data_IF_487424193669
#
_entry.id   IF_487424193669
#
_cell.length_a   1.000
_cell.length_b   1.000
_cell.length_c   1.000
_cell.angle_alpha   90.00
_cell.angle_beta   90.00
_cell.angle_gamma   90.00
#
_symmetry.space_group_name_H-M   'P 1'
#
loop_
_entity.id
_entity.type
_entity.pdbx_description
1 polymer ?
#
# COMPACT_ATOMS: atom_id res chain seq x y z
N UNK A 1 -10.24 -20.60 5.33
CA UNK A 1 -9.89 -18.66 6.32
C UNK A 1 -8.89 -18.68 6.03
N UNK A 2 -8.60 -17.30 6.45
CA UNK A 2 -7.08 -16.21 6.30
C UNK A 2 -7.56 -16.34 7.53
N UNK A 3 -7.03 -17.00 8.92
CA UNK A 3 -7.84 -16.89 10.11
C UNK A 3 -6.55 -16.06 10.63
N UNK A 4 -5.73 -15.64 10.26
CA UNK A 4 -4.46 -14.16 10.55
C UNK A 4 -5.11 -12.78 9.92
N UNK A 5 -6.05 -12.50 9.58
CA UNK A 5 -6.08 -11.49 8.81
C UNK A 5 -5.13 -10.76 7.71
N UNK A 6 -4.41 -11.74 7.21
CA UNK A 6 -3.30 -11.52 6.20
C UNK A 6 -3.74 -11.52 5.04
N UNK A 7 -3.51 -10.08 4.21
CA UNK A 7 -3.25 -10.25 2.58
C UNK A 7 -2.19 -9.50 2.00
N UNK A 8 -2.53 -9.71 0.70
CA UNK A 8 -1.24 -9.22 0.10
C UNK A 8 -0.85 -7.74 0.04
N UNK A 9 -0.07 -7.26 0.52
CA UNK A 9 0.18 -5.67 0.17
C UNK A 9 1.30 -5.93 -0.91
N UNK A 10 0.95 -4.74 -1.53
CA UNK A 10 1.36 -4.64 -2.95
C UNK A 10 2.00 -2.88 -2.94
N UNK A 11 3.60 -3.04 -2.89
CA UNK A 11 4.17 -1.63 -3.04
C UNK A 11 4.42 -1.37 -4.45
N UNK A 12 4.29 -0.89 -5.61
CA UNK A 12 5.07 -0.43 -6.78
C UNK A 12 5.75 0.76 -6.85
N UNK A 13 7.06 0.27 -7.08
CA UNK A 13 8.30 1.80 -7.18
C UNK A 13 8.71 1.43 -8.43
N UNK A 14 8.56 2.43 -9.29
CA UNK A 14 8.65 3.42 -10.41
C UNK A 14 9.04 4.24 -9.85
N UNK A 15 10.88 4.24 -10.05
CA UNK A 15 11.74 4.77 -9.33
C UNK A 15 12.99 5.26 -10.15
N UNK A 16 12.65 5.10 -11.74
CA UNK A 16 13.41 5.58 -12.89
C UNK A 16 14.02 6.78 -12.45
N UNK A 17 15.22 7.31 -12.52
CA UNK A 17 15.54 8.90 -12.07
C UNK A 17 15.79 9.24 -10.65
N UNK A 18 15.72 8.04 -9.62
CA UNK A 18 16.03 8.28 -8.11
C UNK A 18 17.44 8.03 -8.04
N UNK A 19 17.85 8.98 -7.63
CA UNK A 19 19.37 8.83 -7.29
C UNK A 19 19.60 8.71 -5.90
N UNK A 20 18.95 9.05 -4.82
CA UNK A 20 19.27 8.69 -3.31
C UNK A 20 18.78 7.29 -3.15
N UNK A 21 18.04 6.86 -3.74
CA UNK A 21 18.23 5.42 -3.70
C UNK A 21 18.67 4.12 -3.75
N UNK A 22 19.43 3.29 -3.39
CA UNK A 22 20.15 1.84 -4.51
C UNK A 22 19.41 1.53 -4.30
N UNK A 23 19.17 1.08 -5.68
CA UNK A 23 18.19 -0.59 -5.80
C UNK A 23 18.79 -1.94 -5.51
N UNK A 24 18.73 -2.12 -3.96
CA UNK A 24 19.59 -2.96 -3.42
C UNK A 24 18.84 -4.54 -2.66
N UNK A 25 17.21 -4.02 -2.32
CA UNK A 25 16.18 -5.05 -2.33
C UNK A 25 16.14 -6.07 -3.20
N UNK A 26 15.81 -6.08 -4.79
CA UNK A 26 15.86 -7.07 -5.64
C UNK A 26 17.55 -7.58 -5.59
N UNK A 27 17.84 -9.22 -5.46
CA UNK A 27 18.83 -9.39 -5.14
C UNK A 27 19.03 -10.40 -6.16
N UNK A 28 18.09 -10.53 -7.57
CA UNK A 28 18.34 -11.13 -9.00
C UNK A 28 19.27 -10.87 -10.11
N UNK A 29 18.90 -11.42 -11.06
CA UNK A 29 19.82 -10.61 -12.59
C UNK A 29 18.98 -9.12 -12.88
N UNK A 30 20.25 -8.56 -13.13
CA UNK A 30 19.65 -7.18 -13.81
C UNK A 30 19.10 -7.63 -15.06
N UNK A 31 17.94 -6.89 -15.49
CA UNK A 31 17.64 -6.78 -16.91
C UNK A 31 18.29 -5.92 -17.74
N UNK A 32 19.37 -4.81 -17.57
CA UNK A 32 20.09 -4.35 -18.43
C UNK A 32 19.75 -2.65 -18.86
N UNK A 33 18.49 -2.46 -17.72
CA UNK A 33 17.36 -1.24 -18.44
C UNK A 33 16.96 -0.76 -17.41
N UNK A 34 15.95 -0.28 -18.31
CA UNK A 34 15.29 1.06 -16.92
C UNK A 34 13.93 -0.01 -16.05
N UNK A 35 14.18 -1.76 -16.40
CA UNK A 35 13.57 -2.50 -15.23
C UNK A 35 14.29 -2.69 -13.93
N UNK A 36 15.80 -2.13 -13.92
CA UNK A 36 16.62 -2.10 -13.18
C UNK A 36 16.15 -0.87 -12.12
N UNK A 37 15.75 0.16 -12.43
CA UNK A 37 14.99 1.26 -11.54
C UNK A 37 13.88 1.08 -11.18
N UNK A 38 13.14 -0.22 -11.47
CA UNK A 38 11.50 -0.49 -11.08
C UNK A 38 11.35 -1.71 -10.48
N UNK A 39 10.55 -1.63 -9.29
CA UNK A 39 10.20 -2.78 -8.35
C UNK A 39 8.97 -2.99 -7.88
N UNK A 40 8.77 -4.64 -8.05
CA UNK A 40 7.69 -4.71 -7.57
C UNK A 40 8.02 -5.52 -5.80
N UNK A 41 7.02 -4.84 -4.84
CA UNK A 41 7.58 -5.28 -3.79
C UNK A 41 5.97 -6.07 -2.73
N UNK A 42 5.59 -7.52 -2.92
CA UNK A 42 4.91 -8.38 -2.43
C UNK A 42 4.96 -8.71 -0.86
N UNK A 43 4.45 -8.67 -0.04
CA UNK A 43 4.25 -8.81 1.36
C UNK A 43 3.14 -9.61 2.11
N UNK A 44 2.53 -10.84 2.77
CA UNK A 44 1.82 -11.34 3.06
C UNK A 44 1.12 -10.22 4.23
N UNK A 45 0.71 -9.42 4.42
CA UNK A 45 0.68 -8.25 6.09
C UNK A 45 -0.19 -8.82 6.87
N UNK A 46 -0.50 -8.56 8.09
CA UNK A 46 -1.83 -8.66 8.95
C UNK A 46 -2.43 -7.19 8.56
N UNK A 47 -3.80 -6.92 7.89
CA UNK A 47 -4.27 -5.61 8.29
C UNK A 47 -5.31 -5.31 9.31
N UNK A 48 -4.73 -4.31 10.34
CA UNK A 48 -5.07 -3.56 11.26
C UNK A 48 -5.59 -1.94 11.21
N UNK A 49 -6.90 -1.74 11.69
CA UNK A 49 -7.24 -0.45 11.55
C UNK A 49 -7.17 -0.11 12.81
N UNK A 50 -5.98 1.30 13.04
CA UNK A 50 -5.78 1.76 14.26
C UNK A 50 -7.34 2.75 14.80
N UNK A 51 -7.58 3.08 16.24
CA UNK A 51 -8.70 3.58 16.69
C UNK A 51 -8.84 5.09 16.39
N UNK A 52 -7.63 5.67 16.31
CA UNK A 52 -7.92 7.07 15.62
C UNK A 52 -8.33 7.41 14.05
N UNK A 53 -7.79 6.13 13.29
CA UNK A 53 -8.37 6.45 11.78
C UNK A 53 -10.01 5.93 11.90
N UNK A 54 -10.16 5.36 12.83
CA UNK A 54 -12.37 5.05 12.84
C UNK A 54 -12.60 6.04 13.23
N UNK A 55 -12.27 6.60 14.36
CA UNK A 55 -13.12 7.53 14.80
C UNK A 55 -13.00 9.32 13.94
N UNK A 56 -11.45 9.16 12.94
CA UNK A 56 -11.72 10.67 11.94
C UNK A 56 -12.83 10.15 11.19
N UNK A 57 -13.27 9.00 10.46
CA UNK A 57 -13.71 8.28 9.54
C UNK A 57 -15.19 8.53 10.06
N UNK A 58 -15.81 8.19 11.00
CA UNK A 58 -16.67 8.15 11.90
C UNK A 58 -17.05 9.89 11.72
N UNK A 59 -16.44 10.35 12.02
CA UNK A 59 -16.92 12.39 12.04
C UNK A 59 -16.94 12.63 10.58
N UNK A 60 -16.15 11.95 9.37
CA UNK A 60 -16.45 12.22 8.51
C UNK A 60 -17.59 11.89 7.82
N UNK A 61 -18.03 10.69 8.41
CA UNK A 61 -19.29 9.91 7.83
C UNK A 61 -20.68 10.79 8.46
N UNK A 62 -20.41 11.16 9.57
CA UNK A 62 -21.97 11.82 10.62
C UNK A 62 -22.08 13.54 9.65
N UNK A 63 -20.59 13.92 9.02
CA UNK A 63 -20.74 14.99 8.49
C UNK A 63 -21.73 15.27 6.99
N UNK A 64 -21.63 13.70 6.46
CA UNK A 64 -22.02 13.78 5.17
C UNK A 64 -23.46 12.92 4.87
N UNK A 65 -24.25 12.52 6.15
CA UNK A 65 -25.09 11.84 5.96
C UNK A 65 -26.36 12.06 5.56
N UNK A 66 -26.70 11.98 3.98
CA UNK A 66 -27.96 12.21 3.36
C UNK A 66 -29.45 12.24 3.87
N UNK A 67 -30.10 13.06 4.10
CA UNK A 67 -31.21 12.09 4.67
C UNK A 67 -32.23 11.46 3.56
N UNK A 68 -32.60 10.39 4.43
CA UNK A 68 -33.47 9.45 3.34
C UNK A 68 -34.04 10.26 2.94
N UNK A 69 -34.40 9.55 1.58
CA UNK A 69 -35.69 10.44 0.56
C UNK A 69 -36.87 9.75 0.97
N UNK A 70 -37.58 10.46 1.80
CA UNK A 70 -39.25 9.29 1.58
C UNK A 70 -39.97 9.26 0.51
#
# INVERSE_FOLDING_TARGET
>A
KNGDLRTPVITIFDARGCKDHANKEYTGPKAGGADDEMCVKVAMQKIAVAEDAAALVLKECLSELKARKK
#
